data_IF_166602452421
#
_entry.id   IF_166602452421
#
_cell.length_a   1.000
_cell.length_b   1.000
_cell.length_c   1.000
_cell.angle_alpha   90.00
_cell.angle_beta   90.00
_cell.angle_gamma   90.00
#
_symmetry.space_group_name_H-M   'P 1'
#
loop_
_entity.id
_entity.type
_entity.pdbx_description
1 polymer ?
#
# COMPACT_ATOMS: atom_id res chain seq x y z
N UNK A 1 24.94 -20.52 15.88
CA UNK A 1 26.14 -20.75 14.88
C UNK A 1 26.68 -21.79 14.95
N UNK A 2 27.25 -22.52 14.28
CA UNK A 2 27.78 -23.53 14.14
C UNK A 2 29.60 -23.40 14.85
N UNK A 3 29.65 -23.83 15.90
CA UNK A 3 31.59 -23.62 16.44
C UNK A 3 32.13 -23.42 15.52
N UNK A 4 32.58 -24.20 14.56
CA UNK A 4 33.49 -23.99 13.49
C UNK A 4 33.66 -22.38 12.29
N UNK A 5 32.51 -21.94 12.62
CA UNK A 5 32.77 -20.60 12.25
C UNK A 5 33.44 -19.38 13.29
N UNK A 6 32.82 -19.94 14.47
CA UNK A 6 33.78 -19.10 15.54
C UNK A 6 35.27 -19.26 15.88
N UNK A 7 35.57 -20.39 15.49
CA UNK A 7 37.10 -20.95 15.66
C UNK A 7 37.65 -20.32 14.07
N UNK A 8 37.15 -20.63 12.77
CA UNK A 8 37.51 -19.67 11.81
C UNK A 8 37.62 -18.02 11.72
N UNK A 9 36.90 -17.97 12.47
CA UNK A 9 36.45 -16.23 12.61
C UNK A 9 38.18 -15.84 13.62
N UNK A 10 38.12 -16.40 14.15
CA UNK A 10 39.30 -16.21 15.71
C UNK A 10 40.99 -16.74 14.83
N UNK A 11 40.65 -17.40 13.62
CA UNK A 11 42.10 -17.64 13.31
C UNK A 11 42.36 -16.94 12.42
N UNK A 12 41.17 -16.24 11.25
CA UNK A 12 41.21 -15.29 10.33
C UNK A 12 42.25 -13.79 11.15
N UNK A 13 41.31 -13.31 11.82
CA UNK A 13 41.70 -12.07 12.93
C UNK A 13 42.91 -12.42 13.66
N UNK A 14 43.40 -13.61 13.99
CA UNK A 14 44.85 -13.53 14.65
C UNK A 14 45.71 -13.27 13.42
N UNK A 15 45.86 -14.22 12.32
CA UNK A 15 46.70 -14.28 10.98
C UNK A 15 46.52 -12.60 10.59
N UNK A 16 45.62 -11.95 10.56
CA UNK A 16 45.54 -10.52 10.03
C UNK A 16 46.50 -10.13 11.15
N UNK A 17 46.03 -9.86 12.45
CA UNK A 17 46.85 -9.38 13.67
C UNK A 17 48.13 -9.63 13.61
N UNK A 18 48.87 -10.73 13.26
CA UNK A 18 50.32 -11.28 13.25
C UNK A 18 50.81 -10.20 12.20
N UNK A 19 50.33 -10.10 10.72
CA UNK A 19 50.65 -9.68 9.55
C UNK A 19 50.62 -8.07 9.76
N UNK A 20 49.68 -7.44 10.71
CA UNK A 20 50.11 -6.26 11.07
C UNK A 20 51.00 -5.90 12.14
N UNK A 21 51.62 -6.84 12.73
CA UNK A 21 52.26 -6.57 13.92
C UNK A 21 53.92 -6.84 12.93
N UNK A 22 53.92 -7.53 12.35
CA UNK A 22 55.06 -7.38 11.26
C UNK A 22 55.15 -6.99 10.58
N UNK A 23 54.63 -5.97 9.74
CA UNK A 23 54.64 -4.75 8.73
C UNK A 23 54.71 -3.62 9.14
N UNK A 24 55.10 -2.92 10.75
CA UNK A 24 55.45 -1.80 11.06
C UNK A 24 54.65 -1.15 12.22
N UNK A 25 53.09 -1.91 12.61
CA UNK A 25 52.40 -1.24 13.50
C UNK A 25 51.34 -0.48 13.33
N UNK A 26 51.18 0.46 14.45
CA UNK A 26 49.80 1.61 14.37
C UNK A 26 50.22 1.95 12.81
N UNK A 27 51.02 2.43 12.63
CA UNK A 27 51.08 3.61 11.36
C UNK A 27 50.94 2.74 9.71
N UNK A 28 50.86 1.58 9.53
CA UNK A 28 50.65 0.80 8.81
C UNK A 28 48.78 0.67 8.42
N UNK A 29 48.42 0.23 10.15
CA UNK A 29 47.13 -0.21 10.28
C UNK A 29 46.55 1.42 9.72
N UNK A 30 46.64 2.46 10.64
CA UNK A 30 46.26 3.60 10.15
C UNK A 30 46.67 4.02 8.69
N UNK A 31 47.12 3.41 8.14
CA UNK A 31 47.37 3.99 6.06
C UNK A 31 46.27 2.78 5.59
N UNK A 32 46.49 1.92 6.11
CA UNK A 32 45.69 0.84 5.35
C UNK A 32 44.26 1.26 5.62
N UNK A 33 43.40 1.35 6.69
CA UNK A 33 42.38 2.12 7.50
C UNK A 33 42.08 3.22 6.42
N UNK A 34 42.44 4.05 6.15
CA UNK A 34 42.41 5.10 5.43
C UNK A 34 42.06 4.79 3.85
N UNK A 35 43.13 3.95 3.64
CA UNK A 35 43.27 3.30 1.97
C UNK A 35 41.30 2.93 1.69
N UNK A 36 41.12 1.74 2.66
CA UNK A 36 40.02 1.25 2.28
C UNK A 36 38.90 1.83 2.72
N UNK A 37 38.97 2.93 3.64
CA UNK A 37 37.76 3.82 4.11
C UNK A 37 37.42 4.89 2.76
N UNK A 38 38.03 5.23 2.26
CA UNK A 38 38.27 5.90 1.19
C UNK A 38 36.84 5.25 -0.25
N UNK A 39 37.16 4.69 -0.76
CA UNK A 39 36.18 3.64 -1.59
C UNK A 39 34.81 3.40 -0.91
N UNK A 40 35.16 2.84 0.40
CA UNK A 40 34.10 2.61 1.52
C UNK A 40 32.75 3.66 1.18
N UNK A 41 33.16 4.71 1.66
CA UNK A 41 32.85 6.05 1.86
C UNK A 41 32.08 6.22 0.47
N UNK A 42 32.56 6.36 -0.08
CA UNK A 42 31.86 6.65 -1.58
C UNK A 42 31.11 5.72 -1.99
N UNK A 43 31.22 4.85 -1.85
CA UNK A 43 30.07 3.26 -2.19
C UNK A 43 28.54 4.04 -0.70
N UNK A 44 29.24 4.23 0.54
CA UNK A 44 27.85 4.53 1.06
C UNK A 44 27.29 5.74 0.88
N UNK A 45 28.01 6.78 0.10
CA UNK A 45 27.59 7.86 -0.20
C UNK A 45 26.31 7.78 -1.23
N UNK A 46 27.01 6.49 -2.68
CA UNK A 46 26.04 5.83 -3.50
C UNK A 46 24.94 5.24 -3.01
N UNK A 47 25.04 4.85 -2.00
CA UNK A 47 23.90 4.12 -1.23
C UNK A 47 22.94 5.29 -0.86
N UNK A 48 23.48 6.37 -0.41
CA UNK A 48 22.65 6.54 0.61
C UNK A 48 22.35 7.69 -0.60
N UNK A 49 22.18 8.19 -1.98
CA UNK A 49 21.53 8.91 -2.60
C UNK A 49 20.61 8.33 -3.53
N UNK A 50 20.85 6.63 -3.46
CA UNK A 50 19.80 5.63 -4.18
C UNK A 50 18.85 5.60 -3.79
N UNK A 51 18.95 5.62 -1.85
CA UNK A 51 18.14 5.56 -1.18
C UNK A 51 16.50 6.72 -0.73
N UNK A 52 17.72 7.64 -0.76
CA UNK A 52 17.26 8.96 -1.12
C UNK A 52 16.18 9.37 -2.60
N UNK A 53 16.71 8.64 -3.56
CA UNK A 53 16.23 8.65 -4.78
C UNK A 53 14.65 7.86 -4.71
N UNK A 54 14.99 6.32 -4.13
CA UNK A 54 13.61 5.49 -3.56
C UNK A 54 13.06 6.13 -2.83
N UNK A 55 13.03 6.67 -1.73
CA UNK A 55 12.26 7.52 -0.94
C UNK A 55 11.74 8.68 -1.59
N UNK A 56 12.26 9.20 -1.85
CA UNK A 56 11.93 10.63 -2.86
C UNK A 56 10.50 10.30 -3.49
N UNK A 57 10.33 9.02 -4.18
CA UNK A 57 9.40 8.47 -4.98
C UNK A 57 8.73 8.03 -4.46
N UNK A 58 8.70 7.25 -3.58
CA UNK A 58 7.59 6.47 -2.89
C UNK A 58 6.77 7.66 -1.75
N UNK A 59 7.63 8.88 -1.56
CA UNK A 59 7.26 9.82 -1.03
C UNK A 59 6.12 10.75 -1.70
N UNK A 60 6.68 10.67 -2.68
CA UNK A 60 5.32 11.02 -4.14
C UNK A 60 4.45 10.07 -4.46
N UNK A 61 4.72 9.26 -3.91
CA UNK A 61 3.29 7.91 -4.07
C UNK A 61 2.66 7.93 -2.80
N UNK A 62 3.37 8.04 -1.75
CA UNK A 62 2.59 8.20 -0.41
C UNK A 62 2.16 8.98 0.48
N UNK A 63 2.90 10.36 0.14
CA UNK A 63 2.16 11.97 0.23
C UNK A 63 1.05 12.01 -0.22
N UNK A 64 0.40 11.45 -1.15
CA UNK A 64 -1.06 11.09 -1.08
C UNK A 64 -1.86 10.34 -0.59
N UNK A 65 -1.62 10.10 0.73
CA UNK A 65 -2.57 9.29 1.81
C UNK A 65 -3.40 10.37 1.62
N UNK A 66 -4.08 10.51 1.15
CA UNK A 66 -5.64 11.07 1.78
C UNK A 66 -5.80 9.91 2.68
N UNK A 67 -6.31 10.53 3.55
CA UNK A 67 -7.19 9.75 4.95
C UNK A 67 -8.43 10.21 3.90
N UNK A 68 -8.79 9.13 3.42
CA UNK A 68 -10.48 8.95 3.19
C UNK A 68 -11.98 9.57 4.12
N UNK A 69 -11.49 8.70 4.35
CA UNK A 69 -12.36 9.00 6.30
C UNK A 69 -12.55 11.01 6.73
N UNK A 70 -11.21 11.76 6.29
CA UNK A 70 -11.45 12.80 6.59
C UNK A 70 -12.03 13.46 5.32
N UNK A 71 -12.46 13.70 4.45
CA UNK A 71 -12.35 14.33 3.42
C UNK A 71 -14.02 14.32 3.15
N UNK A 72 -14.49 12.80 3.31
CA UNK A 72 -16.23 12.31 2.82
C UNK A 72 -17.05 12.94 4.09
N UNK A 73 -16.87 12.95 5.33
CA UNK A 73 -17.01 13.17 6.65
C UNK A 73 -17.82 14.90 6.51
N UNK A 74 -18.92 14.36 6.32
CA UNK A 74 -19.57 16.08 6.50
C UNK A 74 -20.48 16.08 7.24
N UNK A 75 -20.08 15.56 8.49
CA UNK A 75 -21.23 15.75 10.25
C UNK A 75 -22.48 15.57 9.95
N UNK A 76 -23.04 15.88 8.76
CA UNK A 76 -24.90 15.37 8.68
C UNK A 76 -25.66 14.12 9.05
N UNK A 77 -24.28 12.63 8.90
CA UNK A 77 -25.13 11.52 9.82
C UNK A 77 -24.53 11.04 10.75
N UNK A 78 -23.90 12.65 11.31
CA UNK A 78 -23.03 11.42 12.79
C UNK A 78 -23.49 10.74 13.79
N UNK A 79 -24.98 10.82 13.69
CA UNK A 79 -25.83 9.85 15.26
C UNK A 79 -25.60 8.63 14.23
N UNK A 80 -26.04 8.13 12.77
CA UNK A 80 -26.36 6.95 12.12
C UNK A 80 -24.65 6.78 12.55
N UNK A 81 -23.80 7.20 12.12
CA UNK A 81 -22.62 6.81 11.93
C UNK A 81 -21.84 6.23 13.22
N UNK A 82 -22.18 7.03 14.31
CA UNK A 82 -22.08 6.80 15.90
C UNK A 82 -22.69 5.19 16.50
N UNK A 83 -24.12 5.28 16.00
CA UNK A 83 -24.61 4.01 16.09
C UNK A 83 -24.07 3.04 15.47
N UNK A 84 -23.69 2.86 14.30
CA UNK A 84 -22.85 1.89 13.69
C UNK A 84 -21.20 1.35 14.01
N UNK A 85 -20.80 2.58 14.35
CA UNK A 85 -19.46 2.62 15.40
C UNK A 85 -19.79 1.70 16.67
N UNK A 86 -20.86 2.34 16.97
CA UNK A 86 -20.89 1.39 18.86
C UNK A 86 -21.59 0.09 17.96
N UNK A 87 -21.76 -0.86 17.29
CA UNK A 87 -22.67 -1.83 17.39
C UNK A 87 -21.32 -3.09 16.44
N UNK A 88 -21.25 -3.63 16.98
CA UNK A 88 -20.17 -4.96 16.43
C UNK A 88 -20.83 -5.21 14.74
N UNK A 89 -20.05 -5.05 13.64
CA UNK A 89 -20.53 -5.47 12.63
C UNK A 89 -20.25 -7.45 12.30
N UNK A 90 -21.10 -7.95 11.67
CA UNK A 90 -21.09 -9.12 11.68
C UNK A 90 -20.87 -9.33 9.89
N UNK A 91 -20.38 -10.74 9.80
CA UNK A 91 -20.30 -10.70 7.75
C UNK A 91 -21.30 -10.52 7.06
N UNK A 92 -22.36 -10.57 7.60
CA UNK A 92 -24.30 -10.57 6.83
C UNK A 92 -24.43 -8.99 6.80
N UNK A 93 -23.64 -8.20 7.61
CA UNK A 93 -23.81 -6.55 7.47
C UNK A 93 -22.89 -6.11 6.66
N UNK A 94 -22.06 -7.09 6.33
CA UNK A 94 -21.05 -6.55 4.98
C UNK A 94 -21.22 -6.93 3.82
N UNK A 95 -21.76 -8.55 3.64
CA UNK A 95 -22.60 -9.24 2.80
C UNK A 95 -23.57 -8.03 1.68
N UNK A 96 -24.42 -7.36 3.16
CA UNK A 96 -25.49 -7.31 2.73
C UNK A 96 -25.35 -5.19 2.31
N UNK A 97 -24.03 -4.77 2.81
CA UNK A 97 -23.40 -3.11 2.12
C UNK A 97 -22.61 -3.97 0.89
N UNK A 98 -21.90 -5.04 0.96
CA UNK A 98 -21.16 -5.04 -0.54
C UNK A 98 -22.52 -5.37 -1.95
N UNK A 99 -23.56 -5.70 -1.09
CA UNK A 99 -24.51 -5.52 -2.57
C UNK A 99 -25.29 -4.71 -2.70
N UNK A 100 -25.49 -3.87 -1.41
CA UNK A 100 -26.81 -2.93 -2.01
C UNK A 100 -26.12 -1.05 -1.62
N UNK A 101 -25.12 -1.00 -1.52
CA UNK A 101 -24.21 0.29 -1.44
C UNK A 101 -22.86 -0.09 -2.42
N UNK A 102 -21.89 -0.79 -2.14
CA UNK A 102 -20.90 -1.41 -3.22
C UNK A 102 -20.98 -1.47 -4.50
N UNK A 103 -22.10 -2.43 -4.87
CA UNK A 103 -21.85 -2.96 -6.14
C UNK A 103 -22.93 -1.69 -7.12
N UNK A 104 -24.39 -1.52 -6.59
CA UNK A 104 -25.04 -0.14 -7.05
C UNK A 104 -24.72 0.93 -7.41
N UNK A 105 -23.47 1.65 -6.67
CA UNK A 105 -22.05 2.23 -6.78
C UNK A 105 -21.64 2.43 -7.83
N UNK A 106 -21.28 0.69 -7.79
CA UNK A 106 -20.14 0.67 -9.65
C UNK A 106 -20.87 0.74 -10.97
N UNK A 107 -22.19 -0.12 -10.73
CA UNK A 107 -22.85 0.18 -12.02
C UNK A 107 -23.40 1.20 -12.08
N UNK A 108 -23.79 2.55 -11.33
CA UNK A 108 -23.84 3.65 -11.95
C UNK A 108 -22.49 4.71 -12.53
N UNK A 109 -21.20 4.43 -11.71
CA UNK A 109 -20.50 4.34 -12.58
C UNK A 109 -19.94 3.70 -13.68
N UNK A 110 -19.91 2.56 -13.59
CA UNK A 110 -19.99 1.84 -15.01
C UNK A 110 -20.78 2.09 -15.85
N UNK A 111 -22.07 2.59 -15.80
CA UNK A 111 -23.06 2.85 -16.84
C UNK A 111 -22.78 4.29 -17.44
N UNK A 112 -22.20 5.29 -16.65
CA UNK A 112 -21.72 7.08 -16.74
C UNK A 112 -20.58 6.80 -17.76
N UNK A 113 -19.50 5.61 -17.55
CA UNK A 113 -18.00 5.78 -18.38
C UNK A 113 -18.33 4.65 -19.83
N UNK A 114 -19.42 3.66 -19.56
CA UNK A 114 -19.22 3.34 -21.00
C UNK A 114 -19.89 4.35 -21.59
N UNK A 115 -21.45 5.27 -21.42
CA UNK A 115 -22.35 5.82 -22.20
C UNK A 115 -21.90 7.20 -22.56
N UNK A 116 -20.70 7.89 -21.87
CA UNK A 116 -20.47 8.70 -22.31
C UNK A 116 -18.95 8.64 -22.60
N UNK A 117 -18.12 8.14 -22.21
CA UNK A 117 -17.00 7.98 -22.73
C UNK A 117 -16.06 6.48 -23.20
N UNK A 118 -17.42 5.14 -23.87
CA UNK A 118 -16.60 4.55 -24.64
C UNK A 118 -15.92 3.78 -23.87
N UNK A 119 -15.66 3.57 -22.65
CA UNK A 119 -14.15 2.55 -21.52
C UNK A 119 -15.05 1.74 -21.36
N UNK A 120 -14.44 0.41 -21.82
CA UNK A 120 -14.48 -1.01 -21.51
C UNK A 120 -14.38 -1.36 -20.17
N UNK A 121 -15.28 -1.24 -19.27
CA UNK A 121 -16.05 -1.29 -17.48
C UNK A 121 -16.29 -2.50 -17.58
N UNK A 122 -15.56 -3.36 -16.54
CA UNK A 122 -16.38 -4.94 -15.83
C UNK A 122 -16.27 -4.59 -14.47
N UNK A 123 -17.05 -5.07 -13.64
CA UNK A 123 -17.55 -5.54 -12.17
C UNK A 123 -17.65 -7.05 -12.21
N UNK A 124 -16.69 -7.65 -11.86
CA UNK A 124 -16.58 -8.78 -10.99
C UNK A 124 -17.30 -8.97 -9.48
N UNK A 125 -17.95 -9.73 -9.43
CA UNK A 125 -18.38 -10.30 -8.44
C UNK A 125 -18.41 -11.41 -7.21
N UNK A 126 -17.70 -12.08 -6.53
CA UNK A 126 -16.79 -12.47 -5.66
C UNK A 126 -17.59 -12.94 -4.63
N UNK A 127 -18.80 -13.06 -4.35
CA UNK A 127 -19.09 -13.34 -3.22
C UNK A 127 -19.96 -14.56 -2.49
N UNK A 128 -19.35 -15.83 -3.04
CA UNK A 128 -18.87 -17.30 -3.02
C UNK A 128 -17.28 -17.32 -2.60
N UNK A 129 -16.70 -16.51 -2.30
CA UNK A 129 -15.38 -17.03 -1.53
C UNK A 129 -15.19 -16.92 -0.40
N UNK A 130 -14.16 -16.72 0.65
CA UNK A 130 -14.29 -16.93 1.82
C UNK A 130 -13.85 -15.30 2.38
N UNK A 131 -13.89 -14.72 1.65
CA UNK A 131 -13.70 -12.94 1.35
C UNK A 131 -14.18 -12.32 0.23
N UNK A 132 -15.59 -12.61 0.94
CA UNK A 132 -16.86 -11.91 -0.28
C UNK A 132 -15.87 -10.56 -0.71
N UNK A 133 -15.81 -10.05 -2.08
CA UNK A 133 -15.28 -8.74 -2.92
C UNK A 133 -16.38 -8.58 -4.12
N UNK A 134 -16.49 -7.47 -3.95
CA UNK A 134 -16.49 -6.75 -5.65
C UNK A 134 -15.76 -5.60 -6.01
N UNK A 135 -15.04 -6.21 -7.59
CA UNK A 135 -14.25 -5.26 -8.12
C UNK A 135 -14.69 -4.27 -9.73
N UNK A 136 -14.27 -3.25 -9.69
CA UNK A 136 -14.74 -2.68 -10.97
C UNK A 136 -13.15 -2.51 -11.53
N UNK A 137 -13.36 -2.75 -12.69
CA UNK A 137 -11.88 -3.17 -13.63
C UNK A 137 -12.37 -2.35 -14.79
N UNK A 138 -11.58 -1.54 -14.58
CA UNK A 138 -11.45 -0.11 -16.23
C UNK A 138 -10.18 -0.76 -17.03
N UNK A 139 -10.38 -0.92 -18.14
CA UNK A 139 -9.60 -1.56 -19.28
C UNK A 139 -8.74 -0.28 -20.25
N UNK A 140 -8.15 -0.65 -20.22
CA UNK A 140 -7.34 0.33 -21.38
C UNK A 140 -6.11 -0.93 -22.22
N UNK A 141 -6.27 -0.36 -23.43
CA UNK A 141 -5.45 -1.32 -24.29
C UNK A 141 -4.01 -1.22 -24.52
N UNK A 142 -2.97 -0.51 -23.82
CA UNK A 142 -1.75 -0.79 -23.89
C UNK A 142 -1.08 -0.54 -22.57
N UNK A 143 -1.84 -0.40 -21.42
CA UNK A 143 -1.34 -0.04 -20.06
C UNK A 143 -1.92 -1.04 -18.99
N UNK A 144 -1.66 -0.33 -17.65
CA UNK A 144 -1.95 -1.55 -16.54
C UNK A 144 -3.29 -1.16 -16.33
N UNK A 145 -4.50 -2.04 -16.32
CA UNK A 145 -6.07 -1.74 -15.79
C UNK A 145 -6.04 -1.07 -14.39
N UNK A 146 -6.88 -0.82 -14.72
CA UNK A 146 -7.35 0.45 -13.22
C UNK A 146 -8.60 -0.42 -12.84
N UNK A 147 -7.63 -0.78 -11.22
CA UNK A 147 -9.13 -1.90 -10.49
C UNK A 147 -9.28 -1.30 -9.05
N UNK A 148 -10.43 -1.03 -8.66
CA UNK A 148 -10.97 -0.78 -7.61
C UNK A 148 -11.43 -1.78 -6.86
N UNK A 149 -11.02 -2.31 -5.59
CA UNK A 149 -12.14 -3.61 -5.13
C UNK A 149 -12.37 -3.10 -3.77
N UNK A 150 -13.40 -3.64 -3.39
CA UNK A 150 -13.78 -3.75 -2.34
C UNK A 150 -14.24 -4.73 -1.39
N UNK A 151 -13.62 -5.68 -0.37
CA UNK A 151 -13.78 -6.95 0.22
C UNK A 151 -14.07 -6.45 1.65
N UNK A 152 -14.78 -8.22 2.73
CA UNK A 152 -14.69 -8.06 3.69
C UNK A 152 -13.30 -8.94 4.11
N UNK A 153 -12.85 -8.22 5.68
CA UNK A 153 -12.12 -8.50 6.41
C UNK A 153 -12.21 -8.85 7.53
N UNK A 154 -12.11 -10.14 7.61
CA UNK A 154 -12.38 -10.42 9.29
C UNK A 154 -11.22 -9.75 10.41
N UNK A 155 -11.64 -9.13 11.81
CA UNK A 155 -10.63 -9.02 12.80
C UNK A 155 -10.88 -9.72 13.42
N UNK A 156 -9.83 -10.16 14.74
CA UNK A 156 -10.17 -10.48 15.61
C UNK A 156 -10.53 -9.15 16.75
N UNK A 157 -11.51 -9.73 17.92
CA UNK A 157 -11.41 -8.79 19.03
C UNK A 157 -10.89 -9.20 19.87
N UNK A 158 -10.28 -8.52 20.53
CA UNK A 158 -9.23 -8.13 21.97
C UNK A 158 -10.19 -9.06 23.03
N UNK A 159 -9.87 -10.21 23.70
CA UNK A 159 -10.56 -10.64 24.64
C UNK A 159 -11.10 -9.64 25.83
N UNK A 160 -9.97 -8.14 25.66
CA UNK A 160 -10.90 -6.98 27.00
C UNK A 160 -11.75 -6.28 26.64
N UNK A 161 -12.08 -6.38 25.34
CA UNK A 161 -13.09 -5.54 24.74
C UNK A 161 -14.52 -6.31 25.00
N UNK A 162 -14.45 -7.25 24.76
CA UNK A 162 -15.46 -8.53 24.75
C UNK A 162 -16.23 -8.54 26.23
N UNK A 163 -15.12 -8.73 27.35
CA UNK A 163 -15.29 -8.40 28.32
C UNK A 163 -15.74 -6.96 28.82
N UNK A 164 -15.62 -6.09 28.33
CA UNK A 164 -16.16 -4.99 29.13
C UNK A 164 -17.68 -4.49 29.08
N UNK A 165 -17.55 -4.32 30.25
CA UNK A 165 -19.07 -4.55 31.00
C UNK A 165 -19.88 -2.72 29.99
N UNK A 166 -18.41 -1.86 29.94
CA UNK A 166 -19.23 -0.84 29.38
C UNK A 166 -19.59 -1.02 27.70
N UNK A 167 -19.24 -1.76 26.96
CA UNK A 167 -19.52 -2.16 25.82
C UNK A 167 -20.24 -3.45 25.50
N UNK A 168 -21.86 -3.86 25.94
CA UNK A 168 -22.57 -5.01 25.64
C UNK A 168 -22.72 -5.19 24.45
N UNK A 169 -22.47 -4.18 23.44
CA UNK A 169 -22.98 -4.92 22.63
C UNK A 169 -21.57 -5.62 21.51
N UNK A 170 -19.85 -5.73 22.15
CA UNK A 170 -19.45 -6.28 21.38
C UNK A 170 -19.17 -8.08 22.45
N UNK A 171 -20.08 -8.91 21.39
CA UNK A 171 -20.26 -10.18 22.01
C UNK A 171 -19.45 -11.03 21.30
N UNK A 172 -19.18 -11.21 19.85
CA UNK A 172 -18.22 -11.85 19.19
C UNK A 172 -16.71 -11.56 19.22
N UNK A 173 -15.80 -12.97 18.93
CA UNK A 173 -14.21 -12.94 19.07
C UNK A 173 -13.92 -12.11 17.61
N UNK A 174 -14.76 -12.35 16.41
CA UNK A 174 -14.36 -11.48 15.05
C UNK A 174 -15.30 -10.24 14.82
N UNK A 175 -15.05 -9.29 14.04
CA UNK A 175 -15.59 -8.54 14.00
C UNK A 175 -15.03 -8.34 12.55
N UNK A 176 -16.45 -7.64 11.40
CA UNK A 176 -16.22 -7.96 9.95
C UNK A 176 -15.92 -5.90 9.56
N UNK A 177 -14.82 -5.84 8.60
CA UNK A 177 -14.54 -4.46 7.80
C UNK A 177 -15.01 -4.52 6.26
N UNK A 178 -15.80 -3.67 5.66
CA UNK A 178 -15.42 -3.91 4.30
C UNK A 178 -14.08 -2.68 3.93
N UNK A 179 -12.95 -3.54 3.27
CA UNK A 179 -11.80 -2.80 2.87
C UNK A 179 -11.43 -2.63 1.80
N UNK A 180 -11.29 -1.61 1.19
CA UNK A 180 -10.53 -1.60 -0.20
C UNK A 180 -9.57 -1.84 -0.53
N UNK A 181 -9.05 -2.65 -1.84
CA UNK A 181 -7.50 -2.88 -2.31
C UNK A 181 -7.72 -3.06 -3.78
N UNK A 182 -6.56 -2.63 -4.34
CA UNK A 182 -6.11 -2.54 -5.38
C UNK A 182 -5.29 -3.30 -6.17
N UNK A 183 -4.92 -2.94 -7.37
CA UNK A 183 -4.21 -3.89 -8.60
C UNK A 183 -2.61 -3.87 -8.31
N UNK A 184 -2.13 -2.21 -7.69
CA UNK A 184 -0.76 -1.79 -7.69
C UNK A 184 -0.31 -1.73 -6.11
N UNK A 185 -1.04 -2.55 -5.62
CA UNK A 185 -0.81 -3.44 -3.96
C UNK A 185 -0.35 -2.10 -3.02
N UNK A 186 -1.37 -1.05 -3.13
CA UNK A 186 -1.62 0.01 -2.10
C UNK A 186 -2.66 -0.32 -0.80
N UNK A 187 -2.21 -0.19 0.29
CA UNK A 187 -2.93 -0.19 1.39
C UNK A 187 -3.95 0.07 0.97
N UNK A 188 -4.78 -0.86 1.41
CA UNK A 188 -6.60 -0.02 1.43
C UNK A 188 -6.68 0.65 2.85
N UNK A 189 -8.11 1.02 3.17
CA UNK A 189 -8.49 1.26 3.87
C UNK A 189 -10.26 0.66 4.39
N UNK A 190 -10.57 1.76 5.08
CA UNK A 190 -12.46 1.00 5.92
C UNK A 190 -13.03 1.98 4.61
N UNK A 191 -14.28 1.11 4.52
CA UNK A 191 -15.27 2.15 3.64
C UNK A 191 -16.67 1.81 3.85
N UNK A 192 -17.03 1.19 5.44
CA UNK A 192 -17.71 0.73 6.20
C UNK A 192 -18.85 1.91 6.31
N UNK A 193 -18.35 3.47 6.57
CA UNK A 193 -19.66 4.53 6.48
C UNK A 193 -19.32 5.11 5.59
N UNK A 194 -19.38 5.31 4.39
CA UNK A 194 -19.18 5.51 3.19
C UNK A 194 -20.62 5.00 2.35
N UNK A 195 -21.81 6.38 1.79
CA UNK A 195 -22.70 6.16 1.01
C UNK A 195 -22.54 5.78 -0.71
N UNK A 196 -23.31 5.64 -0.94
CA UNK A 196 -22.69 5.33 -2.47
C UNK A 196 -22.19 7.00 -3.46
N UNK A 197 -22.69 7.60 -3.32
CA UNK A 197 -22.47 9.22 -3.66
C UNK A 197 -20.75 8.93 -3.56
N UNK A 198 -20.60 8.59 -1.85
CA UNK A 198 -19.55 9.14 -1.08
C UNK A 198 -18.16 7.93 -2.01
N UNK A 199 -18.89 6.34 -2.27
CA UNK A 199 -18.29 5.26 -2.94
C UNK A 199 -17.87 6.42 -3.84
N UNK A 200 -18.43 6.35 -4.79
CA UNK A 200 -18.26 7.03 -6.30
C UNK A 200 -17.41 7.98 -6.53
N UNK A 201 -17.21 9.34 -5.26
CA UNK A 201 -16.44 10.20 -5.29
C UNK A 201 -14.88 9.62 -4.92
N UNK A 202 -15.00 8.62 -4.24
CA UNK A 202 -13.56 8.13 -3.76
C UNK A 202 -13.18 7.46 -4.75
N UNK A 203 -13.83 6.26 -5.87
CA UNK A 203 -13.73 5.42 -7.05
C UNK A 203 -12.91 6.43 -8.02
N UNK A 204 -13.55 7.91 -8.42
CA UNK A 204 -13.21 8.62 -8.99
C UNK A 204 -11.75 9.23 -8.72
N UNK A 205 -11.24 9.49 -7.65
CA UNK A 205 -10.08 10.16 -7.01
C UNK A 205 -9.05 9.62 -7.62
N UNK A 206 -9.50 8.15 -7.20
CA UNK A 206 -8.68 7.20 -7.00
C UNK A 206 -8.19 6.88 -8.70
N UNK A 207 -9.34 6.58 -9.67
CA UNK A 207 -9.05 6.92 -11.47
C UNK A 207 -8.48 8.27 -11.69
N UNK A 208 -8.86 9.70 -11.28
CA UNK A 208 -7.77 10.57 -11.27
C UNK A 208 -6.55 10.88 -11.27
N UNK A 209 -6.53 9.95 -10.49
CA UNK A 209 -4.48 9.32 -9.71
C UNK A 209 -4.12 8.71 -10.84
N UNK A 210 -5.42 7.52 -11.09
CA UNK A 210 -4.59 6.65 -12.19
C UNK A 210 -4.08 7.01 -13.32
N UNK A 211 -5.16 8.06 -13.52
CA UNK A 211 -4.49 8.65 -15.16
C UNK A 211 -3.77 9.60 -14.67
N UNK A 212 -3.24 11.08 -14.05
CA UNK A 212 -2.09 11.69 -13.87
C UNK A 212 -0.89 10.30 -14.07
N UNK A 213 -0.66 9.26 -12.85
CA UNK A 213 0.36 8.15 -12.96
C UNK A 213 0.77 8.02 -15.16
N UNK A 214 -0.36 8.20 -15.69
CA UNK A 214 -0.82 7.26 -16.94
C UNK A 214 0.67 8.33 -17.63
N UNK A 215 -0.22 9.82 -17.63
CA UNK A 215 0.43 10.98 -18.42
C UNK A 215 1.90 11.18 -18.04
N UNK A 216 2.28 10.91 -16.58
CA UNK A 216 3.40 11.04 -16.19
C UNK A 216 4.68 10.36 -16.42
N UNK A 217 4.20 8.76 -16.73
CA UNK A 217 4.90 8.00 -17.33
C UNK A 217 4.97 8.01 -18.93
N UNK A 218 3.62 8.57 -19.39
CA UNK A 218 3.58 8.61 -21.26
C UNK A 218 4.60 9.93 -21.22
N UNK A 219 5.29 10.50 -20.59
CA UNK A 219 5.78 12.07 -20.89
C UNK A 219 7.38 11.38 -20.55
N UNK A 220 7.67 10.11 -19.59
CA UNK A 220 8.83 10.12 -19.51
C UNK A 220 9.50 9.45 -20.55
N UNK A 221 7.90 8.53 -21.05
CA UNK A 221 8.87 7.72 -22.38
C UNK A 221 9.31 8.04 -23.61
N UNK A 222 8.38 9.32 -23.63
CA UNK A 222 8.06 9.98 -25.12
C UNK A 222 9.83 11.06 -24.63
N UNK A 223 10.48 11.75 -23.43
CA UNK A 223 11.63 12.33 -23.44
C UNK A 223 12.74 11.22 -23.35
N UNK A 224 12.47 9.85 -23.59
CA UNK A 224 13.86 8.84 -23.25
C UNK A 224 13.75 8.60 -24.43
N UNK A 225 12.86 8.52 -25.87
CA UNK A 225 12.60 8.19 -27.08
C UNK A 225 12.96 9.82 -27.51
N UNK A 226 13.18 11.01 -27.46
CA UNK A 226 13.93 11.67 -27.61
C UNK A 226 15.30 12.13 -27.97
N UNK A 227 15.88 11.23 -26.43
CA UNK A 227 17.36 11.52 -26.75
C UNK A 227 18.25 10.39 -27.04
N UNK A 228 17.52 9.07 -27.21
CA UNK A 228 17.67 8.46 -28.00
C UNK A 228 17.94 8.80 -29.83
N UNK A 229 16.76 9.31 -29.92
CA UNK A 229 16.81 9.66 -31.40
C UNK A 229 18.14 11.32 -31.84
N UNK A 230 18.34 11.53 -30.49
CA UNK A 230 19.35 12.93 -30.64
C UNK A 230 20.97 12.39 -30.50
N UNK A 231 21.24 11.04 -30.29
CA UNK A 231 22.87 10.54 -30.24
C UNK A 231 22.94 9.91 -31.43
#
# INVERSE_FOLDING_TARGET
APRWQAVMWGVLMSVVAIVLMQSGGLANLQAMTLLVALPFAMLMLLMCFSLWKGLSADKKYFDTKVNPTSIFWTGDKWKERLEQMMNQTQEKDILRFLKHTVLPAMRELRQELIGKYDLSVQINTLFDQDEPAVELVIQKDLMRDFMYGVKSIGREVSEQLINDDNLPHIQHSMTYEPYTYFFDGRVGYDVQYMDQDELIADMLKHYERYLSLLDDVGQELMAHEQTELAE
#
